data_IF_925242319202
#
_entry.id   IF_925242319202
#
_cell.length_a   1.000
_cell.length_b   1.000
_cell.length_c   1.000
_cell.angle_alpha   90.00
_cell.angle_beta   90.00
_cell.angle_gamma   90.00
#
_symmetry.space_group_name_H-M   'P 1'
#
loop_
_entity.id
_entity.type
_entity.pdbx_description
1 polymer ?
#
# COMPACT_ATOMS: atom_id res chain seq x y z
N UNK A 1 37.98 30.27 -37.23
CA UNK A 1 38.08 30.98 -36.15
C UNK A 1 36.68 30.37 -35.60
N UNK A 2 35.52 30.25 -35.71
CA UNK A 2 34.44 30.07 -35.16
C UNK A 2 34.25 28.30 -34.69
N UNK A 3 34.74 27.54 -35.16
CA UNK A 3 34.57 25.73 -35.13
C UNK A 3 35.66 25.68 -34.10
N UNK A 4 37.02 26.26 -33.87
CA UNK A 4 37.89 26.14 -32.44
C UNK A 4 37.58 27.24 -31.38
N UNK A 5 36.55 28.35 -31.77
CA UNK A 5 36.16 29.16 -30.44
C UNK A 5 34.98 27.90 -29.78
N UNK A 6 33.97 27.57 -30.24
CA UNK A 6 32.88 26.62 -30.28
C UNK A 6 33.36 25.16 -29.91
N UNK A 7 34.52 24.46 -29.76
CA UNK A 7 35.42 23.49 -29.44
C UNK A 7 35.76 23.69 -28.17
N UNK A 8 36.39 24.80 -28.23
CA UNK A 8 37.36 25.42 -26.83
C UNK A 8 36.63 25.85 -25.65
N UNK A 9 34.90 26.32 -26.16
CA UNK A 9 33.56 26.61 -25.47
C UNK A 9 33.47 25.08 -24.44
N UNK A 10 32.85 24.45 -25.30
CA UNK A 10 32.64 22.93 -25.14
C UNK A 10 33.06 22.26 -24.33
N UNK A 11 34.32 22.31 -24.24
CA UNK A 11 35.81 21.51 -23.18
C UNK A 11 35.60 22.68 -21.78
N UNK A 12 35.69 23.69 -22.18
CA UNK A 12 35.48 24.53 -21.06
C UNK A 12 34.59 24.25 -20.21
N UNK A 13 33.27 24.55 -20.87
CA UNK A 13 32.11 24.54 -20.37
C UNK A 13 31.46 22.89 -19.82
N UNK A 14 32.43 21.79 -20.12
CA UNK A 14 32.44 20.13 -19.94
C UNK A 14 33.03 20.17 -18.73
N UNK A 15 34.23 20.84 -19.04
CA UNK A 15 34.98 20.40 -17.89
C UNK A 15 34.26 20.90 -16.28
N UNK A 16 33.89 22.69 -16.91
CA UNK A 16 33.58 23.41 -15.62
C UNK A 16 32.50 22.33 -14.90
N UNK A 17 31.09 21.82 -16.08
CA UNK A 17 30.32 21.12 -14.68
C UNK A 17 30.78 20.08 -14.51
N UNK A 18 31.81 18.90 -14.89
CA UNK A 18 32.35 18.09 -14.12
C UNK A 18 32.79 18.24 -12.69
N UNK A 19 33.79 19.61 -12.75
CA UNK A 19 34.30 20.58 -11.68
C UNK A 19 33.03 20.35 -10.65
N UNK A 20 32.26 21.22 -11.35
CA UNK A 20 30.76 21.87 -10.10
C UNK A 20 30.32 20.31 -9.54
N UNK A 21 29.99 19.65 -10.74
CA UNK A 21 29.42 18.29 -9.94
C UNK A 21 29.78 17.23 -9.08
N UNK A 22 31.23 17.14 -9.07
CA UNK A 22 32.21 16.83 -8.23
C UNK A 22 32.27 17.50 -7.01
N UNK A 23 32.30 19.04 -6.91
CA UNK A 23 33.11 19.60 -5.69
C UNK A 23 31.29 19.99 -4.67
N UNK A 24 30.02 19.65 -5.59
CA UNK A 24 28.67 20.07 -5.38
C UNK A 24 28.12 18.69 -4.36
N UNK A 25 29.03 18.16 -3.27
CA UNK A 25 28.84 17.00 -2.91
C UNK A 25 27.80 17.16 -1.56
N UNK A 26 27.03 15.82 -1.02
CA UNK A 26 26.25 16.09 -0.01
C UNK A 26 26.91 16.95 1.39
N UNK A 27 28.16 16.56 1.46
CA UNK A 27 29.40 16.88 2.65
C UNK A 27 29.38 18.24 2.19
N UNK A 28 29.76 19.22 1.21
CA UNK A 28 29.62 20.61 0.60
C UNK A 28 28.45 21.26 0.94
N UNK A 29 27.45 20.64 0.52
CA UNK A 29 26.16 21.48 0.65
C UNK A 29 25.91 21.83 2.42
N UNK A 30 25.81 20.30 2.59
CA UNK A 30 25.76 20.07 4.11
C UNK A 30 26.68 21.47 5.42
N UNK A 31 27.94 20.92 4.91
CA UNK A 31 28.58 21.77 5.67
C UNK A 31 28.86 23.60 5.45
N UNK A 32 28.58 23.81 4.20
CA UNK A 32 29.47 25.41 3.66
C UNK A 32 27.92 25.78 3.26
N UNK A 33 26.52 25.37 3.16
CA UNK A 33 25.12 26.11 2.72
C UNK A 33 24.20 25.77 3.18
N UNK A 34 23.90 24.55 4.00
CA UNK A 34 23.01 24.41 4.78
C UNK A 34 23.58 24.65 6.24
N UNK A 35 24.63 24.66 6.77
CA UNK A 35 25.55 24.49 7.81
C UNK A 35 24.83 23.68 9.09
N UNK A 36 24.67 22.57 8.38
CA UNK A 36 24.52 21.03 9.06
C UNK A 36 25.25 20.05 9.66
N UNK A 37 25.31 19.08 10.16
CA UNK A 37 26.62 17.83 9.96
C UNK A 37 25.62 17.16 9.19
N UNK A 38 24.72 16.91 8.65
CA UNK A 38 24.20 15.75 8.35
C UNK A 38 23.03 16.39 7.24
N UNK A 39 22.34 16.49 5.54
CA UNK A 39 21.76 16.52 4.89
C UNK A 39 20.37 16.04 5.51
N UNK A 40 19.33 16.44 5.66
CA UNK A 40 17.91 15.65 5.24
C UNK A 40 17.75 14.60 4.54
N UNK A 41 17.67 13.49 4.21
CA UNK A 41 17.85 12.45 3.23
C UNK A 41 17.08 12.92 2.04
N UNK A 42 15.85 13.58 1.55
CA UNK A 42 15.55 14.08 0.64
C UNK A 42 16.28 15.19 0.15
N UNK A 43 16.76 16.04 0.90
CA UNK A 43 17.72 17.22 0.22
C UNK A 43 19.42 15.90 0.15
N UNK A 44 19.84 15.09 0.65
CA UNK A 44 20.83 14.69 0.43
C UNK A 44 20.62 14.15 -1.41
N UNK A 45 19.68 13.03 -1.28
CA UNK A 45 19.21 12.27 -2.99
C UNK A 45 19.11 13.44 -3.89
N UNK A 46 18.71 14.34 -3.49
CA UNK A 46 18.30 15.75 -4.72
C UNK A 46 19.66 16.14 -4.75
N UNK A 47 20.72 16.39 -4.06
CA UNK A 47 21.96 16.92 -4.12
C UNK A 47 22.78 16.17 -5.25
N UNK A 48 22.59 14.55 -4.92
CA UNK A 48 23.16 13.41 -5.69
C UNK A 48 22.95 13.58 -6.89
N UNK A 49 21.28 13.39 -7.31
CA UNK A 49 20.90 13.71 -8.51
C UNK A 49 21.07 14.92 -8.82
N UNK A 50 22.03 15.68 -8.48
CA UNK A 50 22.29 17.09 -9.16
C UNK A 50 23.73 17.05 -10.08
N UNK A 51 24.49 16.42 -9.05
CA UNK A 51 25.76 15.69 -8.92
C UNK A 51 25.97 14.87 -10.38
N UNK A 52 24.92 13.61 -10.54
CA UNK A 52 24.48 12.90 -11.51
C UNK A 52 24.63 13.78 -13.02
N UNK A 53 23.71 14.41 -12.39
CA UNK A 53 23.06 15.24 -14.12
C UNK A 53 24.27 16.29 -14.49
N UNK A 54 25.26 16.89 -13.52
CA UNK A 54 25.81 18.13 -13.53
C UNK A 54 27.45 16.90 -14.28
N UNK A 55 27.61 15.67 -13.81
CA UNK A 55 28.84 15.59 -14.13
C UNK A 55 28.75 14.78 -15.74
N UNK A 56 27.33 14.26 -16.16
CA UNK A 56 26.57 13.54 -17.38
C UNK A 56 26.40 14.66 -18.28
N UNK A 57 25.85 15.59 -17.93
CA UNK A 57 25.84 16.69 -19.16
C UNK A 57 27.68 17.48 -19.37
N UNK A 58 28.06 17.51 -18.12
CA UNK A 58 29.48 17.70 -18.53
C UNK A 58 30.28 16.84 -19.52
N UNK A 59 30.35 15.81 -19.48
CA UNK A 59 31.05 14.60 -20.10
C UNK A 59 30.49 14.65 -21.65
N UNK A 60 28.94 14.34 -21.81
CA UNK A 60 28.44 14.83 -22.89
C UNK A 60 29.17 16.28 -24.05
N UNK A 61 29.24 16.72 -23.32
CA UNK A 61 29.74 18.44 -23.87
C UNK A 61 31.13 18.08 -24.47
N UNK A 62 32.22 17.38 -23.42
CA UNK A 62 33.60 16.97 -24.11
C UNK A 62 33.42 15.84 -24.76
N UNK A 63 32.38 15.10 -24.68
CA UNK A 63 32.40 14.17 -25.90
C UNK A 63 31.54 14.12 -27.16
N UNK A 64 30.70 15.45 -27.01
CA UNK A 64 30.53 16.38 -28.61
C UNK A 64 31.69 17.36 -29.19
N UNK A 65 32.50 17.35 -28.34
CA UNK A 65 33.59 18.70 -28.32
C UNK A 65 34.36 17.51 -29.14
N UNK A 66 34.95 16.31 -28.49
CA UNK A 66 36.27 15.58 -29.17
C UNK A 66 35.13 14.79 -30.76
N UNK A 67 34.36 14.52 -30.86
CA UNK A 67 33.10 14.15 -32.00
C UNK A 67 33.22 15.16 -32.98
N UNK A 68 33.47 16.45 -33.01
CA UNK A 68 33.32 17.76 -33.69
C UNK A 68 34.69 18.11 -34.29
N UNK A 69 35.48 17.35 -33.59
CA UNK A 69 37.13 18.29 -33.82
C UNK A 69 37.55 17.50 -34.46
N UNK A 70 37.72 15.82 -34.58
CA UNK A 70 38.57 14.76 -35.53
C UNK A 70 37.77 13.50 -34.98
N UNK A 71 37.62 12.68 -36.47
CA UNK A 71 37.35 11.49 -36.28
C UNK A 71 38.58 10.43 -35.72
N UNK A 72 39.49 10.93 -35.79
CA UNK A 72 40.91 9.86 -35.49
C UNK A 72 41.04 10.47 -33.66
N UNK A 73 41.12 11.77 -33.27
CA UNK A 73 40.26 11.97 -31.93
C UNK A 73 39.38 11.39 -31.00
N UNK A 74 38.24 11.04 -32.01
CA UNK A 74 37.11 9.95 -31.37
C UNK A 74 38.04 8.35 -30.93
N UNK A 75 38.59 7.99 -32.12
CA UNK A 75 39.02 6.06 -31.71
C UNK A 75 40.01 6.93 -31.23
N UNK A 76 40.79 7.56 -30.37
CA UNK A 76 41.93 7.82 -29.38
C UNK A 76 40.87 8.24 -27.60
N UNK A 77 40.37 9.19 -27.49
CA UNK A 77 39.90 9.88 -26.58
C UNK A 77 38.54 9.40 -26.17
N UNK A 78 37.60 8.76 -27.00
CA UNK A 78 36.45 7.96 -26.53
C UNK A 78 36.47 6.81 -25.52
N UNK A 79 37.20 6.07 -25.29
CA UNK A 79 37.16 5.27 -24.54
C UNK A 79 37.61 5.93 -23.05
N UNK A 80 38.97 6.29 -23.59
CA UNK A 80 39.51 6.99 -22.15
C UNK A 80 37.97 8.08 -21.02
N UNK A 81 37.91 9.14 -22.11
CA UNK A 81 36.31 9.77 -21.53
C UNK A 81 35.65 9.02 -21.25
N UNK A 82 34.77 7.91 -21.48
CA UNK A 82 33.49 7.00 -20.83
C UNK A 82 34.05 6.27 -19.60
N UNK A 83 35.71 5.50 -19.81
CA UNK A 83 36.21 5.09 -18.45
C UNK A 83 36.17 6.24 -17.31
N UNK A 84 36.45 7.81 -17.40
CA UNK A 84 36.47 8.55 -16.58
C UNK A 84 35.30 8.83 -15.87
N UNK A 85 33.91 8.57 -16.83
CA UNK A 85 32.45 8.98 -16.81
C UNK A 85 32.02 8.05 -16.17
N UNK A 86 32.45 6.98 -15.92
CA UNK A 86 32.16 5.65 -15.33
C UNK A 86 32.41 6.17 -13.96
N UNK A 87 33.80 5.88 -14.06
CA UNK A 87 34.72 5.99 -12.34
C UNK A 87 34.14 7.61 -11.52
N UNK A 88 33.70 8.44 -12.23
CA UNK A 88 33.03 9.32 -11.10
C UNK A 88 31.64 9.16 -11.19
N UNK A 89 30.76 8.74 -11.91
CA UNK A 89 29.21 8.11 -11.86
C UNK A 89 29.57 7.38 -10.34
N UNK A 90 30.34 6.50 -10.87
CA UNK A 90 30.77 5.15 -9.87
C UNK A 90 30.77 6.13 -8.19
N UNK A 91 32.04 6.47 -8.45
CA UNK A 91 32.81 7.13 -7.04
C UNK A 91 31.54 8.31 -6.51
N UNK A 92 30.92 9.19 -7.15
CA UNK A 92 30.55 10.36 -6.65
C UNK A 92 28.39 10.19 -6.29
N UNK A 93 28.41 8.94 -7.09
CA UNK A 93 26.83 9.01 -7.08
C UNK A 93 26.23 7.35 -7.07
N UNK A 94 27.06 6.26 -7.23
CA UNK A 94 26.09 5.13 -7.04
C UNK A 94 27.02 4.44 -5.56
N UNK A 95 28.25 4.79 -5.49
CA UNK A 95 28.74 4.95 -3.89
C UNK A 95 28.00 5.07 -3.32
N UNK A 96 27.73 6.42 -3.10
CA UNK A 96 27.14 6.86 -1.98
C UNK A 96 25.53 6.89 -1.71
N UNK A 97 25.18 6.59 -2.99
CA UNK A 97 23.44 6.35 -3.37
C UNK A 97 23.45 4.81 -2.68
N UNK A 98 25.06 3.44 -2.18
CA UNK A 98 24.16 2.69 -2.84
C UNK A 98 25.42 1.76 -2.41
N UNK A 99 26.03 2.79 -0.89
CA UNK A 99 27.71 1.68 -0.72
C UNK A 99 28.11 0.38 -0.47
N UNK A 100 26.57 -0.14 -0.62
CA UNK A 100 26.27 -1.57 -0.55
C UNK A 100 26.26 -2.51 -1.84
N UNK A 101 26.74 -1.68 -2.74
CA UNK A 101 26.22 -1.91 -4.53
C UNK A 101 27.14 -2.96 -4.69
N UNK A 102 27.27 -4.25 -4.77
CA UNK A 102 28.94 -5.22 -5.36
C UNK A 102 28.54 -5.04 -6.37
N UNK A 103 27.61 -4.55 -7.76
CA UNK A 103 27.90 -5.01 -8.82
C UNK A 103 28.89 -3.68 -9.54
N UNK A 104 29.38 -3.35 -8.97
CA UNK A 104 30.49 -2.14 -9.39
C UNK A 104 31.67 -1.34 -8.54
N UNK A 105 31.63 -2.69 -7.36
CA UNK A 105 33.17 -2.59 -6.73
C UNK A 105 34.44 -3.30 -7.65
N UNK A 106 35.74 -2.94 -7.41
CA UNK A 106 36.63 -3.27 -8.51
C UNK A 106 36.87 -4.78 -8.35
N UNK A 107 36.64 -4.83 -7.12
CA UNK A 107 36.74 -6.25 -6.81
C UNK A 107 35.56 -6.74 -7.39
N UNK A 108 34.11 -6.90 -7.71
CA UNK A 108 33.62 -7.43 -8.28
C UNK A 108 32.83 -7.09 -9.82
N UNK A 109 33.56 -6.62 -10.44
CA UNK A 109 33.61 -6.22 -11.69
C UNK A 109 33.20 -7.30 -12.69
N UNK A 110 33.80 -8.57 -12.10
CA UNK A 110 33.42 -10.18 -13.09
C UNK A 110 31.73 -9.63 -13.14
N UNK A 111 30.98 -9.10 -11.77
CA UNK A 111 29.37 -9.39 -12.15
C UNK A 111 28.70 -8.39 -13.21
N UNK A 112 29.54 -7.27 -13.88
CA UNK A 112 28.97 -6.21 -14.44
C UNK A 112 29.59 -7.63 -15.84
N UNK A 113 30.29 -7.80 -16.28
CA UNK A 113 30.46 -9.01 -17.63
C UNK A 113 29.56 -10.08 -17.33
N UNK A 114 29.32 -10.70 -15.80
CA UNK A 114 28.34 -11.38 -16.27
C UNK A 114 26.81 -11.46 -16.84
N UNK A 115 26.42 -9.86 -15.73
CA UNK A 115 24.94 -9.81 -16.92
C UNK A 115 25.15 -9.15 -18.16
N UNK A 116 26.49 -8.72 -18.94
CA UNK A 116 26.81 -8.20 -20.33
C UNK A 116 27.02 -9.50 -20.96
N UNK A 117 27.06 -10.60 -20.47
CA UNK A 117 27.14 -11.82 -20.90
C UNK A 117 25.95 -13.04 -20.79
N UNK A 118 24.91 -12.26 -20.47
CA UNK A 118 23.83 -12.84 -19.81
C UNK A 118 24.34 -14.23 -19.41
N UNK A 119 24.98 -14.32 -18.43
CA UNK A 119 25.82 -15.48 -17.61
C UNK A 119 24.44 -15.23 -15.92
N UNK A 120 23.73 -14.21 -16.10
CA UNK A 120 22.97 -13.82 -14.51
C UNK A 120 21.82 -13.18 -15.12
N UNK A 121 21.19 -14.16 -13.94
CA UNK A 121 19.70 -13.32 -14.36
C UNK A 121 19.24 -12.68 -13.35
N UNK A 122 18.69 -11.28 -13.75
CA UNK A 122 17.95 -9.86 -12.63
C UNK A 122 17.13 -10.77 -11.45
N UNK A 123 17.16 -10.00 -10.74
CA UNK A 123 16.45 -10.81 -9.70
C UNK A 123 14.60 -10.03 -9.73
N UNK A 124 14.51 -9.58 -10.97
CA UNK A 124 13.30 -9.03 -11.37
C UNK A 124 12.72 -9.99 -12.61
N UNK A 125 13.64 -10.89 -13.17
CA UNK A 125 13.02 -11.62 -13.99
C UNK A 125 13.21 -13.00 -13.31
N UNK A 126 13.91 -13.09 -11.78
CA UNK A 126 13.49 -14.04 -11.37
C UNK A 126 12.32 -14.68 -10.97
N UNK A 127 11.58 -15.70 -11.77
CA UNK A 127 10.16 -16.28 -11.63
C UNK A 127 10.35 -17.89 -11.71
N UNK A 128 10.61 -18.60 -10.16
CA UNK A 128 10.86 -19.97 -10.84
C UNK A 128 9.78 -20.54 -10.45
N UNK A 129 9.62 -21.68 -11.42
CA UNK A 129 8.43 -22.85 -11.40
C UNK A 129 8.78 -23.45 -10.39
N UNK A 130 7.92 -23.97 -9.11
CA UNK A 130 7.81 -24.94 -8.21
C UNK A 130 8.44 -26.20 -8.96
N UNK A 131 8.78 -27.07 -8.57
CA UNK A 131 8.98 -28.57 -8.88
C UNK A 131 7.95 -29.29 -7.94
N UNK A 132 7.19 -29.11 -6.49
CA UNK A 132 6.19 -29.65 -5.75
C UNK A 132 5.03 -30.06 -6.35
N UNK A 133 5.03 -31.26 -6.21
CA UNK A 133 3.63 -31.56 -6.56
C UNK A 133 2.72 -31.79 -5.50
N UNK A 134 1.62 -30.54 -5.40
CA UNK A 134 1.05 -30.77 -4.40
C UNK A 134 -0.52 -31.13 -4.83
N UNK A 135 -1.70 -31.17 -4.26
CA UNK A 135 -2.72 -30.89 -4.44
C UNK A 135 -3.08 -29.32 -4.84
N UNK A 136 -3.99 -29.73 -5.71
CA UNK A 136 -4.70 -28.05 -6.05
C UNK A 136 -6.29 -28.30 -6.48
N UNK A 137 -6.61 -27.28 -5.39
CA UNK A 137 -8.77 -27.63 -5.61
C UNK A 137 -9.10 -26.09 -5.69
N UNK A 138 -9.93 -26.58 -6.95
CA UNK A 138 -10.75 -25.30 -7.58
C UNK A 138 -11.68 -25.07 -6.99
N UNK A 139 -11.74 -23.94 -6.22
CA UNK A 139 -13.19 -24.05 -5.41
C UNK A 139 -14.06 -22.67 -5.64
N UNK A 140 -14.78 -23.20 -6.44
CA UNK A 140 -15.32 -22.23 -7.57
C UNK A 140 -16.71 -21.58 -6.93
N UNK A 141 -16.96 -22.26 -6.05
CA UNK A 141 -18.27 -21.54 -4.79
C UNK A 141 -17.72 -21.99 -3.74
N UNK A 142 -18.10 -20.67 -2.95
CA UNK A 142 -18.07 -20.99 -0.84
C UNK A 142 -18.98 -22.01 -0.34
N UNK A 143 -18.34 -23.01 0.26
CA UNK A 143 -19.21 -23.66 0.87
C UNK A 143 -20.10 -23.81 1.93
N UNK A 144 -20.54 -22.52 2.28
CA UNK A 144 -21.73 -21.42 2.65
C UNK A 144 -21.42 -20.64 2.36
N UNK A 145 -23.13 -19.93 2.56
CA UNK A 145 -23.63 -18.53 1.81
C UNK A 145 -22.70 -17.44 2.73
N UNK A 146 -22.13 -16.99 1.90
CA UNK A 146 -21.06 -15.16 2.39
C UNK A 146 -21.88 -14.26 1.93
N UNK A 147 -21.49 -13.35 2.98
CA UNK A 147 -21.86 -11.88 3.11
C UNK A 147 -20.25 -11.07 3.20
N UNK A 148 -19.83 -10.94 1.79
CA UNK A 148 -18.95 -9.74 1.81
C UNK A 148 -19.05 -8.38 2.63
N UNK A 149 -18.25 -8.07 3.54
CA UNK A 149 -18.57 -6.84 4.61
C UNK A 149 -17.27 -5.97 3.77
N UNK A 150 -16.72 -6.01 2.94
CA UNK A 150 -15.69 -5.08 2.53
C UNK A 150 -15.16 -5.35 0.91
N UNK A 151 -16.67 -4.52 0.05
CA UNK A 151 -16.12 -4.40 -1.34
C UNK A 151 -16.20 -2.73 -1.64
N UNK A 152 -15.76 -2.50 -3.17
CA UNK A 152 -15.19 -1.01 -3.29
C UNK A 152 -15.97 -1.11 -4.50
N UNK A 153 -17.12 -0.38 -5.14
CA UNK A 153 -17.37 -0.34 -6.39
C UNK A 153 -17.57 0.30 -7.48
N UNK A 154 -16.56 1.69 -7.15
CA UNK A 154 -16.27 2.56 -7.58
C UNK A 154 -14.74 3.54 -8.11
N UNK A 155 -14.09 3.08 -7.21
CA UNK A 155 -12.45 2.74 -7.01
C UNK A 155 -11.47 2.69 -8.05
N UNK A 156 -12.11 1.45 -8.95
CA UNK A 156 -10.86 0.76 -9.42
C UNK A 156 -11.69 0.75 -11.08
N UNK A 157 -10.85 0.25 -11.36
CA UNK A 157 -10.74 -0.24 -13.00
C UNK A 157 -11.31 -0.23 -14.01
N UNK A 158 -12.88 -1.03 -13.31
CA UNK A 158 -14.35 -1.55 -13.74
C UNK A 158 -15.45 -0.60 -13.32
N UNK A 159 -16.50 -0.02 -13.93
CA UNK A 159 -17.71 -0.18 -13.23
C UNK A 159 -18.55 -0.85 -13.48
N UNK A 160 -18.98 -1.55 -12.41
CA UNK A 160 -19.92 -2.74 -12.45
C UNK A 160 -21.17 -2.37 -12.77
N UNK A 161 -22.41 -2.76 -12.78
CA UNK A 161 -23.95 -2.78 -12.61
C UNK A 161 -24.09 -3.41 -11.39
N UNK A 162 -24.79 -2.88 -10.74
CA UNK A 162 -25.54 -4.14 -9.66
C UNK A 162 -26.34 -5.28 -10.03
N UNK A 163 -26.43 -5.50 -11.33
CA UNK A 163 -26.50 -7.14 -11.94
C UNK A 163 -25.44 -7.34 -12.63
N UNK A 164 -24.06 -6.96 -12.74
CA UNK A 164 -22.80 -7.68 -12.80
C UNK A 164 -22.45 -8.25 -11.92
N UNK A 165 -22.34 -7.46 -10.63
CA UNK A 165 -22.08 -7.38 -9.29
C UNK A 165 -22.79 -8.83 -8.82
N UNK A 166 -23.77 -8.85 -9.45
CA UNK A 166 -25.07 -9.92 -9.01
C UNK A 166 -24.71 -11.81 -9.42
N UNK A 167 -24.51 -11.32 -10.52
CA UNK A 167 -24.38 -12.18 -11.28
C UNK A 167 -23.09 -13.12 -11.05
N UNK A 168 -21.30 -12.31 -10.67
CA UNK A 168 -20.22 -12.74 -9.88
C UNK A 168 -20.96 -12.95 -8.45
N UNK A 169 -21.37 -12.57 -7.55
CA UNK A 169 -21.72 -13.10 -6.53
C UNK A 169 -22.14 -14.62 -6.79
N UNK A 170 -23.61 -14.80 -7.85
CA UNK A 170 -24.51 -15.76 -7.76
C UNK A 170 -23.04 -16.97 -8.09
N UNK A 171 -22.34 -16.91 -8.83
CA UNK A 171 -21.63 -17.80 -9.47
C UNK A 171 -20.85 -18.10 -8.28
N UNK A 172 -20.46 -17.90 -7.44
CA UNK A 172 -19.70 -17.79 -6.02
C UNK A 172 -20.36 -18.63 -4.76
N UNK A 173 -21.56 -18.25 -4.47
CA UNK A 173 -22.21 -18.45 -3.88
C UNK A 173 -22.55 -17.31 -2.21
N UNK A 174 -21.91 -16.27 -2.82
CA UNK A 174 -22.25 -14.77 -2.52
C UNK A 174 -23.83 -14.53 -1.82
N UNK A 175 -23.88 -14.46 -1.35
CA UNK A 175 -25.85 -13.72 -0.98
C UNK A 175 -25.86 -12.10 -1.16
N UNK A 176 -24.81 -11.59 0.19
CA UNK A 176 -24.74 -10.01 -0.11
C UNK A 176 -23.35 -9.43 -0.09
N UNK A 177 -23.33 -8.03 -0.44
CA UNK A 177 -21.88 -6.94 -0.60
C UNK A 177 -22.32 -6.09 0.30
N UNK A 178 -21.33 -5.28 1.03
CA UNK A 178 -21.24 -4.32 1.77
C UNK A 178 -20.51 -3.72 0.87
N UNK A 179 -21.11 -2.36 0.04
CA UNK A 179 -20.48 -1.34 -0.42
C UNK A 179 -19.68 -0.45 0.54
N UNK A 180 -18.58 0.04 0.54
CA UNK A 180 -18.11 0.88 1.42
C UNK A 180 -17.62 2.38 0.57
N UNK A 181 -18.67 2.11 -1.03
CA UNK A 181 -18.43 3.54 -1.33
C UNK A 181 -19.39 4.55 -1.08
N UNK A 182 -20.33 4.72 -0.03
CA UNK A 182 -21.07 5.56 0.07
C UNK A 182 -20.53 7.36 0.23
N UNK A 183 -19.91 7.92 -0.33
CA UNK A 183 -20.12 9.06 -0.64
C UNK A 183 -20.70 10.40 -0.57
N UNK A 184 -20.71 11.40 0.33
CA UNK A 184 -21.79 12.13 0.42
C UNK A 184 -22.68 12.73 -1.32
N UNK A 185 -21.57 12.30 -2.17
CA UNK A 185 -22.33 12.44 -3.29
C UNK A 185 -23.07 11.78 -4.39
N UNK A 186 -22.47 10.36 -3.37
CA UNK A 186 -22.79 8.89 -4.37
C UNK A 186 -23.59 8.21 -3.35
N UNK A 187 -23.84 8.25 -2.20
CA UNK A 187 -24.91 7.61 -1.89
C UNK A 187 -26.33 7.86 -2.19
N UNK A 188 -26.72 8.56 -2.28
CA UNK A 188 -28.39 8.70 -2.74
C UNK A 188 -28.21 8.09 -3.82
N UNK A 189 -27.78 8.76 -5.15
CA UNK A 189 -27.77 7.57 -6.27
C UNK A 189 -27.30 6.14 -6.61
N UNK A 190 -26.21 5.29 -5.75
CA UNK A 190 -26.60 4.26 -5.08
C UNK A 190 -27.35 3.60 -4.49
N UNK A 191 -27.58 4.01 -3.50
CA UNK A 191 -28.78 3.64 -2.49
C UNK A 191 -29.98 3.49 -3.34
N UNK A 192 -30.66 4.66 -3.95
CA UNK A 192 -31.45 4.55 -4.83
C UNK A 192 -31.10 3.53 -6.35
N UNK A 193 -29.98 3.06 -6.80
CA UNK A 193 -29.82 1.99 -7.85
C UNK A 193 -30.28 0.53 -7.10
N UNK A 194 -29.65 0.78 -5.57
CA UNK A 194 -29.84 -1.01 -5.04
C UNK A 194 -31.47 -1.05 -4.69
N UNK A 195 -32.16 0.02 -4.47
CA UNK A 195 -33.48 0.03 -4.13
C UNK A 195 -34.06 -0.38 -5.65
N UNK A 196 -34.12 -0.46 -6.73
CA UNK A 196 -34.06 -1.00 -7.83
C UNK A 196 -34.01 -2.32 -8.53
N UNK A 197 -34.61 -3.68 -7.17
CA UNK A 197 -34.63 -4.81 -7.29
C UNK A 197 -33.42 -5.90 -6.64
N UNK A 198 -32.38 -5.18 -6.06
CA UNK A 198 -31.17 -5.35 -5.56
C UNK A 198 -30.79 -4.85 -3.76
N UNK A 199 -32.07 -4.89 -2.94
CA UNK A 199 -32.38 -4.27 -1.60
C UNK A 199 -31.65 -5.55 -0.87
N UNK A 200 -31.86 -6.75 -1.00
CA UNK A 200 -31.35 -8.02 0.08
C UNK A 200 -30.08 -8.46 -0.78
N UNK A 201 -29.32 -7.64 -1.25
CA UNK A 201 -28.26 -8.25 -2.09
C UNK A 201 -26.74 -7.39 -1.85
N UNK A 202 -27.12 -5.72 -1.48
CA UNK A 202 -25.94 -4.54 -1.64
C UNK A 202 -26.64 -4.26 -0.13
N UNK A 203 -25.27 -3.44 1.35
CA UNK A 203 -25.80 -2.91 1.70
C UNK A 203 -24.66 -1.57 1.62
N UNK A 204 -24.65 -0.33 1.87
CA UNK A 204 -24.21 0.72 1.68
C UNK A 204 -23.92 1.33 2.94
N UNK A 205 -22.59 1.33 2.93
CA UNK A 205 -22.14 2.24 4.12
C UNK A 205 -22.13 3.48 3.69
N UNK A 206 -22.05 4.86 4.46
CA UNK A 206 -21.75 6.32 4.70
C UNK A 206 -20.44 6.23 4.56
N UNK A 207 -20.21 6.81 3.94
CA UNK A 207 -18.23 7.65 4.15
C UNK A 207 -18.43 9.05 4.26
N UNK A 208 -17.83 9.21 5.29
CA UNK A 208 -17.50 10.39 6.28
C UNK A 208 -16.06 10.87 4.58
N UNK A 209 -16.50 12.00 3.86
CA UNK A 209 -14.83 12.67 3.22
C UNK A 209 -14.79 13.85 4.05
N UNK A 210 -13.72 13.97 4.82
CA UNK A 210 -12.57 14.86 5.39
C UNK A 210 -12.12 15.81 4.65
N UNK A 211 -12.63 16.83 4.37
CA UNK A 211 -11.89 17.96 3.19
C UNK A 211 -10.38 18.33 3.73
N UNK A 212 -9.40 17.39 3.56
CA UNK A 212 -8.36 17.87 4.02
C UNK A 212 -7.42 19.39 3.70
N UNK A 213 -7.05 19.85 4.99
CA UNK A 213 -6.55 20.91 4.90
C UNK A 213 -7.39 22.45 4.98
N UNK A 214 -8.72 21.81 4.94
CA UNK A 214 -9.62 22.93 5.14
C UNK A 214 -10.83 22.48 6.35
N UNK A 215 -10.48 21.79 6.87
CA UNK A 215 -11.62 21.36 8.26
C UNK A 215 -11.61 22.24 9.17
N UNK A 216 -13.26 22.60 9.19
CA UNK A 216 -13.69 23.75 9.64
C UNK A 216 -14.39 22.75 11.27
N UNK A 217 -14.46 23.92 12.36
CA UNK A 217 -15.18 23.07 13.16
C UNK A 217 -16.61 22.42 13.04
N UNK A 218 -17.27 23.22 12.31
CA UNK A 218 -18.63 23.21 11.67
C UNK A 218 -18.56 21.50 11.05
N UNK A 219 -17.76 21.24 10.48
CA UNK A 219 -17.75 20.11 9.65
C UNK A 219 -18.21 18.89 10.93
N UNK A 220 -17.76 18.89 12.16
CA UNK A 220 -17.91 17.74 12.55
C UNK A 220 -19.56 17.35 13.00
N UNK A 221 -19.86 18.51 13.67
CA UNK A 221 -21.96 17.91 13.74
C UNK A 221 -22.24 17.85 12.72
N UNK A 222 -21.65 18.57 11.51
CA UNK A 222 -22.30 18.27 10.06
C UNK A 222 -22.21 16.47 9.69
N UNK A 223 -20.76 16.52 10.14
CA UNK A 223 -20.62 14.87 9.40
C UNK A 223 -21.81 14.18 10.66
N UNK A 224 -22.11 14.58 11.60
CA UNK A 224 -23.30 13.61 12.71
C UNK A 224 -24.80 13.54 11.60
N UNK A 225 -24.55 15.02 11.71
CA UNK A 225 -26.07 15.24 10.83
C UNK A 225 -26.14 14.11 9.76
N UNK A 226 -25.07 14.77 8.99
CA UNK A 226 -24.93 13.62 7.16
C UNK A 226 -25.19 12.29 7.83
N UNK A 227 -24.37 11.44 8.90
CA UNK A 227 -24.95 9.88 9.33
C UNK A 227 -26.19 9.83 9.45
N UNK A 228 -26.58 10.78 10.38
CA UNK A 228 -28.46 10.49 10.58
C UNK A 228 -28.97 10.39 9.76
N UNK A 229 -28.92 11.42 8.89
CA UNK A 229 -30.09 11.32 7.18
C UNK A 229 -29.68 10.00 6.44
N UNK A 230 -28.17 9.52 6.35
CA UNK A 230 -27.80 8.36 5.32
C UNK A 230 -28.50 7.38 6.22
N UNK A 231 -28.79 6.94 7.28
CA UNK A 231 -29.21 5.73 8.20
C UNK A 231 -30.86 5.63 8.06
N UNK A 232 -31.61 6.69 8.20
CA UNK A 232 -32.82 6.93 7.95
C UNK A 232 -32.97 7.12 5.99
N UNK A 233 -31.63 6.88 5.46
CA UNK A 233 -32.20 6.23 4.31
C UNK A 233 -32.05 4.90 3.60
N UNK A 234 -31.46 4.18 5.28
CA UNK A 234 -30.83 3.11 4.68
C UNK A 234 -29.67 2.43 4.41
N UNK A 235 -28.20 3.23 5.30
CA UNK A 235 -27.02 3.22 5.24
C UNK A 235 -26.88 2.11 6.61
N UNK A 236 -26.33 1.01 6.08
CA UNK A 236 -25.91 -0.14 6.85
C UNK A 236 -24.64 -0.56 8.18
N UNK A 237 -24.24 0.94 7.74
CA UNK A 237 -22.95 1.77 8.27
C UNK A 237 -22.05 2.63 8.03
N UNK A 238 -21.12 3.07 8.80
CA UNK A 238 -20.30 4.06 8.66
C UNK A 238 -18.51 3.65 8.48
N UNK A 239 -18.24 4.42 7.33
CA UNK A 239 -16.95 3.98 6.37
C UNK A 239 -15.69 5.09 6.86
N UNK A 240 -14.71 5.23 7.53
CA UNK A 240 -13.58 5.33 7.52
C UNK A 240 -12.53 5.28 6.77
N UNK A 241 -12.16 5.96 5.72
CA UNK A 241 -10.56 5.84 5.43
C UNK A 241 -9.53 5.78 5.96
N UNK A 242 -8.23 5.30 5.99
CA UNK A 242 -6.76 5.42 6.35
C UNK A 242 -6.31 6.73 6.49
N UNK A 243 -6.80 8.03 5.70
CA UNK A 243 -6.64 9.18 5.59
C UNK A 243 -6.38 9.97 6.97
N UNK A 244 -7.62 9.80 7.65
CA UNK A 244 -7.68 10.01 8.92
C UNK A 244 -6.87 9.36 10.08
N UNK A 245 -5.74 10.08 10.66
CA UNK A 245 -4.86 9.33 11.72
C UNK A 245 -3.58 9.61 10.75
N UNK A 246 -3.63 9.31 9.44
CA UNK A 246 -2.11 9.51 8.83
C UNK A 246 -2.07 10.58 7.78
N UNK A 247 -2.76 10.80 7.23
CA UNK A 247 -2.80 11.85 5.80
C UNK A 247 -3.36 13.30 5.92
N UNK A 248 -4.89 13.26 6.91
CA UNK A 248 -5.90 13.94 6.91
C UNK A 248 -4.89 15.12 7.50
N UNK A 249 -4.84 16.50 7.58
CA UNK A 249 -4.66 17.80 7.66
C UNK A 249 -5.57 18.44 8.31
N UNK A 250 -5.76 19.25 8.96
CA UNK A 250 -6.22 20.56 9.86
C UNK A 250 -6.07 21.63 9.10
N UNK A 251 -6.39 22.80 8.94
CA UNK A 251 -6.25 24.36 8.45
C UNK A 251 -5.06 24.55 9.26
N UNK A 252 -4.08 24.06 10.24
CA UNK A 252 -3.32 25.04 10.47
C UNK A 252 -2.22 23.84 10.16
N UNK A 253 -2.65 22.47 9.34
CA UNK A 253 -1.42 21.35 8.43
C UNK A 253 -1.15 20.46 9.23
N UNK A 254 -1.68 20.49 10.74
CA UNK A 254 -1.54 19.24 11.45
C UNK A 254 -2.06 17.91 11.34
N UNK A 255 -1.68 17.02 10.86
CA UNK A 255 -2.48 15.62 11.05
C UNK A 255 -3.60 15.47 12.57
N UNK A 256 -4.46 14.80 11.56
CA UNK A 256 -5.39 14.81 12.61
C UNK A 256 -5.32 13.23 13.24
N UNK A 257 -5.36 13.37 14.24
CA UNK A 257 -5.42 12.00 15.17
C UNK A 257 -6.80 11.27 15.11
N UNK A 258 -6.74 9.53 14.46
CA UNK A 258 -8.07 9.10 14.71
C UNK A 258 -8.63 9.20 16.04
N UNK A 259 -7.89 9.29 17.03
CA UNK A 259 -9.03 10.00 18.48
C UNK A 259 -8.98 11.24 19.01
N UNK A 260 -8.90 12.35 17.40
CA UNK A 260 -9.12 13.79 17.96
C UNK A 260 -10.84 13.80 18.79
N UNK A 261 -11.20 14.51 20.07
CA UNK A 261 -12.15 14.60 20.34
C UNK A 261 -13.34 15.04 19.78
N UNK A 262 -13.10 15.94 18.76
CA UNK A 262 -14.23 16.27 17.85
C UNK A 262 -14.56 15.62 17.24
N UNK A 263 -14.14 14.17 16.78
CA UNK A 263 -14.59 13.04 16.50
C UNK A 263 -15.53 12.02 16.93
N UNK A 264 -15.30 12.35 18.69
CA UNK A 264 -16.07 11.66 19.50
C UNK A 264 -18.02 11.74 19.39
N UNK A 265 -18.75 12.45 19.32
CA UNK A 265 -20.02 12.66 18.59
C UNK A 265 -20.56 11.80 17.62
N UNK A 266 -19.35 11.46 16.46
CA UNK A 266 -19.62 10.58 15.41
C UNK A 266 -19.54 9.16 15.77
N UNK A 267 -19.00 8.87 16.27
CA UNK A 267 -18.52 7.49 17.46
C UNK A 267 -19.77 7.29 18.06
N UNK A 268 -20.21 7.97 18.75
CA UNK A 268 -21.29 7.76 19.74
C UNK A 268 -22.72 7.36 18.76
N UNK A 269 -22.94 8.83 18.06
CA UNK A 269 -23.96 8.71 17.01
C UNK A 269 -24.41 7.37 16.54
N UNK A 270 -22.91 6.68 16.13
CA UNK A 270 -22.95 5.45 15.41
C UNK A 270 -23.82 4.24 16.28
N UNK A 271 -23.20 4.56 17.13
CA UNK A 271 -23.34 3.28 18.41
C UNK A 271 -24.97 3.68 19.08
N UNK A 272 -25.50 5.27 18.51
CA UNK A 272 -26.80 5.31 19.08
C UNK A 272 -27.96 4.51 18.12
N UNK A 273 -27.40 4.72 16.97
CA UNK A 273 -28.31 4.27 15.84
C UNK A 273 -27.72 2.79 15.56
N UNK A 274 -26.91 1.56 16.30
CA UNK A 274 -27.04 0.58 16.45
C UNK A 274 -26.42 0.53 15.21
N UNK A 275 -25.30 1.04 14.37
CA UNK A 275 -24.75 1.07 13.08
C UNK A 275 -22.78 0.47 13.49
N UNK A 276 -22.32 -0.45 12.80
CA UNK A 276 -21.05 -0.38 12.90
C UNK A 276 -20.21 0.77 12.13
N UNK A 277 -19.42 1.06 13.12
CA UNK A 277 -17.94 1.46 12.49
C UNK A 277 -16.79 0.68 11.59
N UNK A 278 -16.78 0.37 10.37
CA UNK A 278 -15.77 0.40 9.10
C UNK A 278 -14.59 0.93 9.28
N UNK A 279 -13.66 1.27 9.87
CA UNK A 279 -12.51 1.68 9.55
C UNK A 279 -10.72 1.47 9.39
N UNK A 280 -10.64 1.98 8.45
CA UNK A 280 -8.98 1.83 7.85
C UNK A 280 -8.17 2.71 8.63
N UNK A 281 -6.78 2.19 9.13
CA UNK A 281 -6.05 3.18 10.09
C UNK A 281 -5.01 3.65 9.56
N UNK A 282 -4.22 2.20 9.59
CA UNK A 282 -3.03 2.22 8.75
C UNK A 282 -2.55 1.44 7.52
N UNK A 283 -1.57 1.38 7.43
CA UNK A 283 -1.12 -0.03 6.45
C UNK A 283 -0.04 -0.99 6.36
N UNK A 284 0.39 -1.98 6.09
CA UNK A 284 1.47 -2.63 6.46
C UNK A 284 2.79 -2.33 6.72
N UNK A 285 3.59 -2.54 8.02
CA UNK A 285 4.70 -2.38 8.61
C UNK A 285 5.59 -1.83 7.57
N UNK A 286 6.21 -2.63 7.07
CA UNK A 286 7.38 -2.18 6.12
C UNK A 286 6.59 -0.89 4.90
N UNK A 287 5.63 -0.59 5.19
CA UNK A 287 5.30 0.54 4.50
C UNK A 287 5.55 1.43 5.21
N UNK A 288 5.95 1.93 6.86
CA UNK A 288 6.50 2.75 7.74
C UNK A 288 8.07 1.75 8.20
N UNK A 289 8.86 1.91 7.41
CA UNK A 289 10.09 1.52 7.13
C UNK A 289 10.99 1.84 5.85
N UNK A 290 12.41 2.09 6.00
CA UNK A 290 12.91 2.46 4.91
C UNK A 290 12.89 1.72 4.01
N UNK A 291 12.73 2.27 2.70
CA UNK A 291 12.61 1.95 1.16
C UNK A 291 14.24 1.15 0.84
N UNK A 292 14.57 -0.26 1.48
CA UNK A 292 15.59 -0.47 0.93
C UNK A 292 15.69 -2.08 0.90
N UNK A 293 16.76 -2.46 1.02
CA UNK A 293 17.49 -4.33 0.90
C UNK A 293 16.33 -5.09 2.18
N UNK A 294 16.26 -4.34 3.53
CA UNK A 294 15.90 -4.64 4.57
C UNK A 294 14.13 -4.87 3.90
N UNK A 295 13.56 -3.82 3.62
CA UNK A 295 12.08 -3.73 3.44
C UNK A 295 11.07 -4.69 2.73
N UNK A 296 10.55 -5.42 3.09
CA UNK A 296 10.04 -7.00 2.34
C UNK A 296 8.76 -6.55 1.54
N UNK A 297 9.04 -5.07 1.20
CA UNK A 297 7.68 -4.70 0.15
C UNK A 297 8.53 -3.38 -0.77
N UNK A 298 9.56 -3.52 -0.63
CA UNK A 298 10.72 -2.80 -1.56
C UNK A 298 9.98 -2.86 -2.75
N UNK A 299 9.73 -4.01 -3.65
CA UNK A 299 9.39 -3.98 -4.88
C UNK A 299 7.79 -3.18 -5.02
N UNK A 300 6.93 -3.35 -4.47
CA UNK A 300 5.37 -2.57 -4.35
C UNK A 300 5.90 -1.20 -4.10
N UNK A 301 6.52 -0.68 -2.98
CA UNK A 301 6.80 0.56 -2.74
C UNK A 301 7.70 1.17 -3.78
N UNK A 302 8.66 0.57 -4.83
CA UNK A 302 9.41 1.10 -5.52
C UNK A 302 8.66 1.73 -6.97
N UNK A 303 7.74 0.64 -7.52
CA UNK A 303 6.81 0.58 -8.52
C UNK A 303 5.99 2.09 -8.40
N UNK A 304 5.66 2.36 -7.23
CA UNK A 304 4.71 3.57 -6.69
C UNK A 304 3.55 3.75 -6.88
N UNK A 305 3.00 2.71 -6.95
CA UNK A 305 1.39 2.13 -6.88
C UNK A 305 1.33 2.87 -5.60
N UNK A 306 2.03 2.22 -4.38
CA UNK A 306 1.77 2.39 -3.10
C UNK A 306 2.49 3.64 -2.29
N UNK A 307 1.71 4.32 -1.07
CA UNK A 307 3.05 5.48 -0.53
C UNK A 307 3.47 5.09 0.57
N UNK A 308 4.80 5.12 0.23
CA UNK A 308 5.85 4.74 2.10
C UNK A 308 5.36 5.96 2.97
N UNK A 309 5.17 5.22 4.29
CA UNK A 309 5.05 6.23 5.19
C UNK A 309 6.22 6.78 6.25
N UNK A 310 7.32 6.18 6.10
CA UNK A 310 8.69 6.27 6.58
C UNK A 310 9.39 7.67 6.66
N UNK A 311 8.87 8.69 7.08
CA UNK A 311 8.99 9.99 6.15
C UNK A 311 8.44 10.47 7.65
N UNK A 312 9.49 11.76 8.47
CA UNK A 312 8.75 12.09 9.89
C UNK A 312 7.34 13.06 9.85
N UNK A 313 7.16 13.34 8.59
CA UNK A 313 5.80 14.02 8.10
C UNK A 313 4.50 12.94 8.65
N UNK A 314 4.86 12.18 8.33
CA UNK A 314 3.63 10.78 9.38
C UNK A 314 3.65 10.58 10.22
N UNK A 315 2.37 9.95 11.12
CA UNK A 315 2.51 9.52 12.48
C UNK A 315 3.49 7.68 12.13
N UNK A 316 3.63 7.85 13.49
CA UNK A 316 3.78 6.13 13.03
C UNK A 316 2.78 5.11 13.56
N UNK A 317 2.97 3.85 12.88
CA UNK A 317 1.92 3.22 12.99
C UNK A 317 1.81 2.31 14.67
N UNK A 318 2.44 2.59 15.02
CA UNK A 318 1.99 2.55 16.30
C UNK A 318 1.38 3.30 17.29
N UNK A 319 1.45 4.63 16.61
CA UNK A 319 1.10 5.70 17.55
C UNK A 319 -0.53 5.59 16.88
N UNK A 320 -0.81 5.15 15.54
CA UNK A 320 -1.92 6.01 15.35
C UNK A 320 -2.75 4.06 15.37
N UNK A 321 -2.66 3.26 15.55
CA UNK A 321 -3.14 1.98 16.43
C UNK A 321 -3.34 2.58 17.79
N UNK A 322 -2.41 3.30 18.54
CA UNK A 322 -3.32 3.69 20.18
C UNK A 322 -3.61 4.47 20.19
N UNK A 323 -4.17 5.63 18.89
CA UNK A 323 -5.02 6.27 18.84
C UNK A 323 -6.26 5.63 19.06
N UNK A 324 -6.33 4.78 17.84
CA UNK A 324 -7.62 4.23 17.38
C UNK A 324 -7.88 2.77 18.72
N UNK A 325 -7.10 2.83 19.86
CA UNK A 325 -7.67 1.57 20.91
C UNK A 325 -7.89 2.80 22.24
N UNK A 326 -7.59 3.68 22.13
CA UNK A 326 -8.28 4.92 22.76
C UNK A 326 -9.59 5.29 22.19
N UNK A 327 -9.88 5.29 20.83
CA UNK A 327 -11.42 5.60 19.92
C UNK A 327 -12.26 3.93 20.94
N UNK A 328 -12.02 2.63 20.67
CA UNK A 328 -12.39 1.73 21.04
C UNK A 328 -12.62 1.45 22.86
N UNK A 329 -11.99 2.19 23.99
CA UNK A 329 -11.98 2.44 25.31
C UNK A 329 -13.09 3.42 25.44
N UNK A 330 -13.39 4.90 24.85
CA UNK A 330 -13.68 5.77 24.88
C UNK A 330 -15.45 5.57 24.58
N UNK A 331 -15.41 4.65 23.44
CA UNK A 331 -17.20 4.01 22.99
C UNK A 331 -17.06 2.24 22.71
N UNK A 332 -17.35 2.00 23.96
CA UNK A 332 -17.95 0.54 24.29
C UNK A 332 -18.69 0.11 23.90
N UNK A 333 -19.91 1.13 23.81
CA UNK A 333 -21.11 0.77 22.70
C UNK A 333 -21.20 1.09 21.48
N UNK A 334 -20.47 1.37 20.93
CA UNK A 334 -20.30 1.47 19.35
C UNK A 334 -19.14 -0.27 18.89
N UNK A 335 -19.75 -0.33 17.85
CA UNK A 335 -19.46 -1.39 17.39
C UNK A 335 -18.11 -0.88 16.21
N UNK A 336 -16.74 -1.24 16.03
CA UNK A 336 -16.28 -0.64 15.08
C UNK A 336 -15.99 -2.68 14.20
N UNK A 337 -15.07 -2.25 13.15
CA UNK A 337 -14.77 -2.78 12.13
C UNK A 337 -13.57 -2.61 11.99
N UNK A 338 -12.28 -3.24 12.08
CA UNK A 338 -10.53 -2.87 11.90
C UNK A 338 -10.47 -3.50 10.48
N UNK A 339 -10.61 -2.50 9.60
CA UNK A 339 -10.20 -2.85 8.00
C UNK A 339 -8.72 -4.01 7.89
N UNK A 340 -8.96 -4.56 7.13
CA UNK A 340 -7.28 -5.51 6.57
C UNK A 340 -7.09 -6.04 8.36
N UNK A 341 -7.94 -6.73 9.13
CA UNK A 341 -6.88 -6.90 10.17
C UNK A 341 -6.54 -5.98 11.23
N UNK A 342 -7.02 -4.80 11.52
CA UNK A 342 -6.35 -3.56 11.64
C UNK A 342 -4.85 -3.56 10.94
N UNK A 343 -4.90 -3.95 9.89
CA UNK A 343 -3.12 -4.22 9.68
C UNK A 343 -2.35 -4.51 10.46
N UNK A 344 -3.08 -5.63 11.42
CA UNK A 344 -1.92 -6.28 12.05
C UNK A 344 -1.36 -7.88 11.99
N UNK A 345 -1.90 -8.10 10.73
CA UNK A 345 -1.79 -9.58 10.24
C UNK A 345 -0.17 -9.62 10.72
N UNK A 346 0.40 -9.25 10.45
CA UNK A 346 2.29 -9.38 10.87
C UNK A 346 2.48 -10.31 12.08
N UNK A 347 1.58 -9.53 13.28
CA UNK A 347 1.64 -9.14 14.59
C UNK A 347 0.18 -9.65 15.20
N UNK A 348 -0.04 -10.88 14.85
CA UNK A 348 -1.65 -11.52 15.54
C UNK A 348 -1.68 -11.83 16.76
N UNK A 349 -0.65 -11.84 17.62
CA UNK A 349 -0.21 -11.84 19.42
C UNK A 349 -0.71 -10.53 19.72
N UNK A 350 -0.44 -9.37 18.74
CA UNK A 350 -0.73 -8.03 19.51
C UNK A 350 -2.48 -8.10 19.08
N UNK A 351 -2.84 -8.38 17.43
CA UNK A 351 -4.33 -8.13 17.41
C UNK A 351 -5.28 -9.11 18.33
N UNK A 352 -4.79 -9.76 18.71
CA UNK A 352 -5.10 -11.03 19.51
C UNK A 352 -5.83 -10.43 21.24
N UNK A 353 -4.81 -9.72 21.14
CA UNK A 353 -4.99 -8.66 22.64
C UNK A 353 -5.16 -7.67 22.87
N UNK A 354 -5.85 -6.84 21.41
CA UNK A 354 -6.76 -6.17 21.47
C UNK A 354 -8.33 -6.59 20.95
N UNK A 355 -9.08 -8.01 20.57
CA UNK A 355 -9.91 -8.58 20.61
C UNK A 355 -10.33 -9.17 21.73
N UNK A 356 -9.23 -9.27 22.63
CA UNK A 356 -9.39 -9.84 24.15
C UNK A 356 -9.86 -8.45 24.93
N UNK A 357 -9.30 -7.82 24.77
CA UNK A 357 -9.47 -6.40 25.77
C UNK A 357 -10.62 -5.86 25.40
N UNK A 358 -10.95 -5.16 23.48
CA UNK A 358 -12.03 -4.73 22.87
C UNK A 358 -13.39 -5.30 22.65
N UNK A 359 -14.58 -6.01 23.82
CA UNK A 359 -15.71 -6.65 23.09
C UNK A 359 -16.44 -6.15 22.02
N UNK A 360 -16.16 -4.61 21.76
CA UNK A 360 -16.79 -4.02 20.46
C UNK A 360 -16.08 -4.39 19.28
N UNK A 361 -14.99 -4.77 19.12
CA UNK A 361 -13.62 -4.92 17.96
C UNK A 361 -14.08 -6.29 17.15
N UNK A 362 -14.80 -5.82 16.00
CA UNK A 362 -14.46 -6.98 14.92
C UNK A 362 -13.40 -6.76 14.35
N UNK A 363 -12.75 -7.38 13.14
CA UNK A 363 -11.94 -7.28 12.03
C UNK A 363 -12.67 -7.81 10.71
N UNK A 364 -12.41 -7.40 9.91
CA UNK A 364 -12.09 -8.29 8.09
C UNK A 364 -10.52 -8.80 7.82
N UNK A 365 -10.69 -9.96 7.01
CA UNK A 365 -9.71 -10.36 6.54
C UNK A 365 -9.15 -9.48 5.40
N UNK A 366 -10.26 -9.23 4.62
CA UNK A 366 -10.04 -8.84 2.91
C UNK A 366 -8.36 -9.00 2.26
N UNK A 367 -7.88 -7.39 2.28
CA UNK A 367 -6.05 -7.87 1.48
C UNK A 367 -5.29 -8.19 2.50
N UNK A 368 -5.72 -8.72 3.54
CA UNK A 368 -4.31 -9.13 4.39
C UNK A 368 -4.37 -10.98 4.54
N UNK A 369 -4.96 -11.82 2.94
CA UNK A 369 -4.85 -12.98 2.90
C UNK A 369 -3.61 -13.34 2.69
N UNK A 370 -2.23 -12.53 1.94
CA UNK A 370 -1.09 -12.69 1.90
C UNK A 370 -0.09 -13.09 3.31
N UNK A 371 -0.21 -11.47 3.94
CA UNK A 371 0.26 -11.86 4.91
C UNK A 371 -0.23 -12.97 6.52
N UNK A 372 -1.75 -13.39 6.33
CA UNK A 372 -2.57 -14.72 6.84
C UNK A 372 -1.97 -15.85 6.36
N UNK A 373 -1.44 -16.02 4.99
CA UNK A 373 -1.63 -17.21 4.09
C UNK A 373 0.25 -17.77 4.38
N UNK A 374 0.84 -16.63 4.48
CA UNK A 374 2.38 -17.34 4.83
C UNK A 374 2.95 -17.65 6.21
N UNK A 375 1.71 -17.62 7.53
CA UNK A 375 1.99 -18.08 8.57
C UNK A 375 1.01 -18.65 8.87
N UNK A 376 0.54 -19.81 8.37
CA UNK A 376 -0.83 -20.73 8.41
C UNK A 376 -1.23 -21.12 9.21
N UNK A 377 -0.31 -22.20 10.40
CA UNK A 377 -0.48 -22.24 11.56
C UNK A 377 -1.35 -21.11 12.75
N UNK A 378 -0.88 -20.25 12.37
CA UNK A 378 -0.44 -18.92 13.40
C UNK A 378 -2.10 -18.35 13.04
N UNK A 379 -2.22 -18.27 11.98
CA UNK A 379 -2.92 -17.38 11.58
C UNK A 379 -4.72 -18.48 11.12
N UNK A 380 -4.58 -20.09 11.25
CA UNK A 380 -5.89 -21.30 11.79
C UNK A 380 -5.94 -21.01 12.76
N UNK A 381 -4.86 -21.05 13.89
CA UNK A 381 -5.55 -20.94 15.77
C UNK A 381 -6.25 -19.70 16.11
N UNK A 382 -5.50 -18.55 14.84
CA UNK A 382 -6.55 -17.23 15.76
C UNK A 382 -7.46 -17.38 15.21
N UNK A 383 -7.83 -17.61 13.58
CA UNK A 383 -9.24 -17.74 13.36
C UNK A 383 -10.05 -18.90 14.41
N UNK A 384 -9.86 -19.82 14.70
CA UNK A 384 -10.63 -20.85 15.32
C UNK A 384 -11.05 -19.97 16.66
N UNK A 385 -9.97 -19.18 17.14
CA UNK A 385 -9.92 -18.46 18.58
C UNK A 385 -10.73 -17.42 18.78
N UNK A 386 -11.05 -16.43 17.78
CA UNK A 386 -11.46 -15.37 17.41
C UNK A 386 -12.22 -15.57 16.45
N UNK A 387 -12.99 -16.53 16.21
CA UNK A 387 -14.13 -17.15 14.89
C UNK A 387 -15.36 -16.16 14.96
N UNK A 388 -16.19 -15.61 16.33
CA UNK A 388 -16.93 -15.10 16.37
C UNK A 388 -16.69 -13.27 16.33
N UNK A 389 -15.44 -13.43 15.73
CA UNK A 389 -15.35 -11.25 15.82
C UNK A 389 -13.99 -11.32 14.23
N UNK A 390 -14.19 -12.30 13.34
CA UNK A 390 -13.55 -12.28 12.57
C UNK A 390 -15.00 -12.38 11.12
N UNK A 391 -14.81 -11.56 10.21
CA UNK A 391 -15.92 -11.53 8.96
C UNK A 391 -15.36 -11.44 7.80
N UNK A 392 -15.62 -12.11 6.84
CA UNK A 392 -15.25 -11.89 5.25
C UNK A 392 -15.19 -10.79 4.59
N UNK A 393 -13.74 -10.54 4.12
CA UNK A 393 -14.20 -9.61 3.29
C UNK A 393 -13.16 -9.46 1.85
N UNK A 394 -13.08 -8.66 0.86
CA UNK A 394 -12.46 -8.75 -0.40
C UNK A 394 -11.51 -7.07 -0.34
N UNK A 395 -12.33 -6.27 -0.02
CA UNK A 395 -11.26 -5.16 -0.23
C UNK A 395 -11.13 -4.60 -2.15
N UNK A 396 -11.45 -5.09 -2.83
CA UNK A 396 -11.82 -5.11 -4.24
C UNK A 396 -13.04 -4.70 -4.48
N UNK A 397 -13.28 -4.54 -6.41
CA UNK A 397 -14.21 -4.71 -6.49
C UNK A 397 -14.77 -6.53 -6.95
N UNK A 398 -15.84 -6.70 -6.88
CA UNK A 398 -16.10 -8.21 -7.23
C UNK A 398 -15.66 -8.97 -8.18
N UNK A 399 -14.87 -10.17 -8.25
CA UNK A 399 -14.38 -10.70 -9.33
C UNK A 399 -14.31 -12.16 -8.76
N UNK A 400 -14.87 -12.94 -9.97
CA UNK A 400 -14.93 -14.60 -9.22
C UNK A 400 -13.44 -14.97 -9.13
N UNK A 401 -12.18 -14.55 -10.09
CA UNK A 401 -11.29 -15.04 -9.26
C UNK A 401 -10.94 -14.72 -7.55
N UNK A 402 -11.23 -12.98 -7.29
CA UNK A 402 -10.59 -12.75 -5.77
C UNK A 402 -11.76 -13.66 -4.77
N UNK A 403 -12.63 -13.89 -5.19
CA UNK A 403 -13.97 -14.88 -4.44
C UNK A 403 -13.01 -15.79 -4.58
N UNK A 404 -12.66 -17.24 -5.32
CA UNK A 404 -12.34 -18.19 -5.57
C UNK A 404 -10.55 -18.37 -4.66
N UNK A 405 -9.78 -17.51 -4.79
CA UNK A 405 -8.69 -17.43 -3.99
C UNK A 405 -8.86 -17.60 -2.57
N UNK A 406 -9.70 -16.66 -2.17
CA UNK A 406 -10.22 -16.29 -0.39
C UNK A 406 -11.08 -17.63 -0.22
N UNK A 407 -11.44 -18.28 -0.63
CA UNK A 407 -12.49 -19.53 -0.26
C UNK A 407 -11.39 -20.91 -0.77
N UNK A 408 -10.34 -20.84 -1.49
CA UNK A 408 -9.01 -21.92 -1.74
C UNK A 408 -8.40 -21.72 -0.27
N UNK A 409 -7.84 -20.28 0.02
CA UNK A 409 -7.13 -19.64 1.58
C UNK A 409 -7.93 -20.01 2.54
N UNK A 410 -9.62 -20.24 2.70
CA UNK A 410 -9.97 -20.40 3.94
C UNK A 410 -10.32 -21.88 4.03
N UNK A 411 -10.66 -22.51 2.93
CA UNK A 411 -11.39 -23.98 2.86
C UNK A 411 -9.91 -25.19 2.44
N UNK A 412 -9.41 -24.86 1.89
CA UNK A 412 -8.10 -26.34 1.74
C UNK A 412 -7.01 -26.23 2.57
N UNK A 413 -6.44 -27.05 2.48
CA UNK A 413 -5.15 -27.47 3.07
C UNK A 413 -4.16 -27.14 1.73
N UNK A 414 -4.15 -26.31 0.92
CA UNK A 414 -3.34 -26.30 -0.34
C UNK A 414 -2.08 -25.71 0.16
N UNK A 415 -0.80 -26.11 -0.31
CA UNK A 415 -0.16 -25.36 -0.24
C UNK A 415 1.19 -24.59 -1.13
N UNK A 416 1.57 -23.64 -0.67
CA UNK A 416 2.55 -23.00 -1.90
C UNK A 416 1.50 -22.48 -3.46
N UNK A 417 0.75 -22.05 -3.27
CA UNK A 417 -0.19 -20.97 -3.98
C UNK A 417 -0.22 -19.71 -3.95
N UNK A 418 -0.81 -19.35 -4.97
CA UNK A 418 -0.73 -17.21 -4.89
C UNK A 418 -1.54 -16.72 -4.25
N UNK A 419 -1.42 -15.79 -3.53
CA UNK A 419 -2.31 -15.33 -3.02
C UNK A 419 -3.47 -14.46 -4.10
N UNK A 420 -4.79 -13.95 -3.45
CA UNK A 420 -5.18 -13.32 -4.14
C UNK A 420 -5.15 -11.82 -4.65
N UNK A 421 -5.54 -11.51 -5.86
CA UNK A 421 -5.10 -9.93 -6.58
C UNK A 421 -3.58 -9.80 -6.79
N UNK A 422 -2.97 -11.46 -6.74
CA UNK A 422 -1.06 -11.56 -7.00
C UNK A 422 -0.75 -11.22 -8.51
N UNK A 423 -2.14 -11.50 -9.60
CA UNK A 423 -1.45 -11.11 -11.26
C UNK A 423 -1.83 -9.74 -11.10
N UNK A 424 -2.31 -8.72 -10.23
CA UNK A 424 -2.60 -7.28 -10.15
C UNK A 424 -1.44 -6.56 -9.48
N UNK A 425 -1.47 -6.99 -8.31
CA UNK A 425 -0.37 -6.52 -7.22
C UNK A 425 0.37 -7.06 -6.71
N UNK A 426 1.67 -7.25 -7.15
CA UNK A 426 2.77 -7.87 -6.22
C UNK A 426 2.76 -7.31 -4.64
N UNK A 427 2.23 -8.17 -3.65
CA UNK A 427 2.53 -7.51 -2.46
C UNK A 427 3.75 -8.61 -1.72
N UNK A 428 4.50 -9.11 -2.57
CA UNK A 428 5.64 -9.55 -2.10
C UNK A 428 6.15 -10.68 -2.99
N UNK A 429 7.06 -11.61 -2.55
CA UNK A 429 7.76 -12.58 -3.44
C UNK A 429 7.47 -14.07 -2.78
N UNK A 430 6.46 -14.06 -1.78
CA UNK A 430 5.85 -15.27 -1.10
C UNK A 430 4.53 -16.46 -1.72
N UNK A 431 4.67 -17.51 -1.82
CA UNK A 431 3.45 -18.13 -1.36
C UNK A 431 2.57 -18.27 -0.16
N UNK A 432 1.19 -18.45 -0.63
CA UNK A 432 0.49 -19.01 0.61
C UNK A 432 0.29 -20.71 0.87
N UNK A 433 -0.51 -20.83 1.58
CA UNK A 433 -0.87 -21.93 2.20
C UNK A 433 -2.68 -22.01 3.00
N UNK A 434 -3.14 -23.08 2.67
CA UNK A 434 -4.59 -22.76 3.18
C UNK A 434 -4.75 -22.53 4.57
N UNK A 435 -5.98 -22.68 5.18
CA UNK A 435 -5.98 -22.66 6.55
C UNK A 435 -6.55 -23.63 7.03
N UNK A 436 -7.58 -24.20 6.22
CA UNK A 436 -8.36 -25.60 6.37
C UNK A 436 -9.31 -25.62 7.59
N UNK A 437 -10.19 -24.18 7.58
CA UNK A 437 -11.08 -24.09 8.90
C UNK A 437 -12.04 -25.05 9.07
N UNK A 438 -12.14 -25.44 10.41
CA UNK A 438 -13.75 -26.30 10.27
C UNK A 438 -14.72 -25.31 9.95
N UNK A 439 -15.99 -26.04 9.88
CA UNK A 439 -17.29 -25.80 9.15
C UNK A 439 -17.90 -24.77 10.16
N UNK A 440 -17.80 -24.94 11.12
CA UNK A 440 -18.37 -24.39 12.42
C UNK A 440 -16.96 -22.66 12.41
N UNK A 441 -16.58 -22.55 11.70
CA UNK A 441 -15.67 -21.12 11.92
C UNK A 441 -15.95 -20.43 10.41
N UNK A 442 -16.11 -21.43 9.29
CA UNK A 442 -16.44 -20.94 7.90
C UNK A 442 -17.78 -20.52 8.34
N UNK A 443 -18.77 -20.82 8.62
CA UNK A 443 -20.09 -20.83 8.70
C UNK A 443 -20.44 -19.00 9.11
N UNK A 444 -19.34 -19.11 10.38
CA UNK A 444 -19.25 -17.53 11.29
C UNK A 444 -18.87 -16.23 10.47
N UNK A 445 -17.45 -16.72 10.00
CA UNK A 445 -16.70 -15.69 8.91
C UNK A 445 -17.46 -15.38 7.73
N UNK A 446 -18.36 -16.67 7.33
CA UNK A 446 -18.87 -16.02 5.91
C UNK A 446 -20.16 -15.50 5.93
N UNK A 447 -20.87 -15.37 7.23
CA UNK A 447 -22.18 -15.01 6.94
C UNK A 447 -22.88 -15.10 8.40
N UNK A 448 -22.23 -15.22 9.66
CA UNK A 448 -23.25 -15.78 10.92
C UNK A 448 -22.74 -14.16 11.61
N UNK A 449 -21.48 -14.07 11.68
CA UNK A 449 -20.94 -12.69 12.29
C UNK A 449 -21.36 -11.68 11.76
N UNK A 450 -21.71 -11.37 10.01
CA UNK A 450 -22.08 -10.56 9.31
C UNK A 450 -23.90 -9.81 9.91
N UNK A 451 -24.62 -11.09 9.59
CA UNK A 451 -26.06 -11.11 9.74
C UNK A 451 -26.28 -10.94 11.22
N UNK A 452 -25.28 -10.67 12.23
CA UNK A 452 -25.57 -10.21 13.66
C UNK A 452 -24.84 -8.78 14.13
N UNK A 453 -23.89 -8.40 13.39
CA UNK A 453 -23.84 -6.79 13.02
C UNK A 453 -24.37 -6.05 12.17
N UNK A 454 -25.17 -6.51 11.06
CA UNK A 454 -25.58 -5.61 10.23
C UNK A 454 -27.19 -6.04 10.05
N UNK A 455 -27.42 -6.65 10.81
CA UNK A 455 -28.89 -6.84 11.41
C UNK A 455 -29.84 -7.24 10.20
N UNK A 456 -28.84 -8.46 8.93
CA UNK A 456 -29.01 -8.79 7.49
C UNK A 456 -29.72 -10.01 7.62
#
# INVERSE_FOLDING_TARGET
MKRRLLLAFLIAGGGFLIVVGVVFSPDFVARYIKRVEVLHPITEAKVLSYQLYTITAGFLLVLLSVFLYSRKYVKILFLPLIIAYVVLVYTFYIDKRYPENTFLKPDEFKKFWYVLLGKELFLSDYKPRSTLVLANHEVNRARYPVINVHTHQTYWIEKLSPEEVSRIMDNCGVEAVVDLDGGPNDFRPKMESYKKGYSDRFILFYQVVFPDGTIKDSFFPKAVNDLEEAVKMGAGGLKIWKRLGLMTRDSSGKVIPVDDPRLDPLWAKAGELGIPVLIHVADPDAFFFPIDRFNERFEQLQLGDFTGFYKPIFPRKEEIIKQFENVLRKHPDTVFIGAHMLMLAENLGYLGSLLDKYPNLYVDLSAQVPELGRQPYTAREFFIRYQDRILFGTDGNPREGDYRDHFRFLETSDEYFDYPFSKIHSFGRWKIYGLYLPDEVLEKIYYKNAKKLLHY
#
